data_IF_827937207666
#
_entry.id   IF_827937207666
#
_cell.length_a   1.000
_cell.length_b   1.000
_cell.length_c   1.000
_cell.angle_alpha   90.00
_cell.angle_beta   90.00
_cell.angle_gamma   90.00
#
_symmetry.space_group_name_H-M   'P 1'
#
loop_
_entity.id
_entity.type
_entity.pdbx_description
1 polymer ?
#
# COMPACT_ATOMS: atom_id res chain seq x y z
N UNK A 1 -14.41 12.75 10.16
CA UNK A 1 -13.45 12.22 9.28
C UNK A 1 -12.66 12.83 7.85
N UNK A 2 -14.10 12.72 7.52
CA UNK A 2 -14.45 13.22 5.64
C UNK A 2 -13.54 14.73 5.74
N UNK A 3 -13.92 15.90 6.53
CA UNK A 3 -12.98 16.77 6.44
C UNK A 3 -11.27 17.38 6.51
N UNK A 4 -11.09 16.29 6.82
CA UNK A 4 -9.56 15.98 6.86
C UNK A 4 -9.34 15.39 6.16
N UNK A 5 -9.88 14.16 5.30
CA UNK A 5 -9.65 13.63 3.95
C UNK A 5 -9.76 14.28 3.11
N UNK A 6 -10.45 15.85 2.79
CA UNK A 6 -10.87 16.54 1.68
C UNK A 6 -9.56 17.59 1.87
N UNK A 7 -9.06 17.98 3.02
CA UNK A 7 -7.79 19.01 3.17
C UNK A 7 -6.39 18.48 3.33
N UNK A 8 -6.65 16.86 2.86
CA UNK A 8 -5.57 16.36 2.97
C UNK A 8 -4.83 17.11 1.95
N UNK A 9 -3.73 16.93 2.10
CA UNK A 9 -2.82 17.05 0.33
C UNK A 9 -1.21 16.81 0.74
N UNK A 10 -0.36 16.01 -0.18
CA UNK A 10 1.07 15.86 0.26
C UNK A 10 1.54 17.11 -0.86
N UNK A 11 2.97 17.19 -0.44
CA UNK A 11 3.67 17.67 -1.24
C UNK A 11 4.21 17.34 -2.37
N UNK A 12 4.98 18.38 -3.86
CA UNK A 12 4.80 17.75 -4.68
C UNK A 12 4.49 17.15 -5.75
N UNK A 13 2.84 17.06 -5.35
CA UNK A 13 1.58 16.63 -6.22
C UNK A 13 1.70 14.91 -6.18
N UNK A 14 2.26 14.38 -4.43
CA UNK A 14 2.16 13.16 -4.28
C UNK A 14 0.44 12.78 -4.15
N UNK A 15 0.25 11.39 -4.29
CA UNK A 15 -1.28 11.10 -4.24
C UNK A 15 -1.41 9.21 -3.55
N UNK A 16 -2.21 9.04 -2.81
CA UNK A 16 -2.09 7.78 -2.62
C UNK A 16 -3.02 7.06 -3.54
N UNK A 17 -2.50 5.74 -4.21
CA UNK A 17 -3.02 5.31 -5.24
C UNK A 17 -4.16 3.99 -4.38
N UNK A 18 -4.81 4.24 -5.66
CA UNK A 18 -6.43 3.33 -5.85
C UNK A 18 -5.56 1.99 -6.54
N UNK A 19 -5.99 0.87 -5.91
CA UNK A 19 -5.61 0.08 -5.61
C UNK A 19 -6.43 -0.73 -6.77
N UNK A 20 -7.57 -0.63 -6.34
CA UNK A 20 -8.67 -0.98 -7.42
C UNK A 20 -8.91 -0.34 -8.66
N UNK A 21 -8.09 0.91 -8.96
CA UNK A 21 -7.81 1.27 -10.59
C UNK A 21 -6.49 0.68 -11.05
N UNK A 22 -5.81 0.76 -10.05
CA UNK A 22 -4.80 -0.16 -10.68
C UNK A 22 -4.71 -1.66 -10.78
N UNK A 23 -5.01 -2.36 -10.06
CA UNK A 23 -5.65 -3.71 -10.28
C UNK A 23 -6.37 -4.19 -11.73
N UNK A 24 -7.52 -3.17 -12.05
CA UNK A 24 -8.03 -3.25 -13.35
C UNK A 24 -7.16 -2.97 -14.61
N UNK A 25 -6.17 -1.76 -14.61
CA UNK A 25 -4.89 -1.52 -15.34
C UNK A 25 -4.27 -2.58 -15.64
N UNK A 26 -3.53 -3.51 -14.45
CA UNK A 26 -2.51 -4.17 -14.52
C UNK A 26 -2.73 -5.48 -14.16
N UNK A 27 -3.94 -5.50 -13.90
CA UNK A 27 -4.44 -7.34 -13.24
C UNK A 27 -3.49 -7.65 -12.30
N UNK A 28 -3.00 -9.27 -12.81
CA UNK A 28 -2.26 -10.09 -12.27
C UNK A 28 -1.00 -9.65 -12.24
N UNK A 29 0.10 -8.47 -12.36
CA UNK A 29 0.73 -7.68 -12.06
C UNK A 29 0.72 -6.90 -10.68
N UNK A 30 -0.16 -6.64 -10.72
CA UNK A 30 -1.06 -5.67 -9.47
C UNK A 30 -2.05 -6.42 -8.30
N UNK A 31 -1.59 -7.29 -7.43
CA UNK A 31 -3.04 -7.91 -6.61
C UNK A 31 -2.90 -7.37 -5.36
N UNK A 32 -4.03 -7.02 -5.38
CA UNK A 32 -4.89 -6.47 -3.69
C UNK A 32 -5.81 -7.38 -3.00
N UNK A 33 -5.96 -6.97 -1.55
CA UNK A 33 -6.79 -8.10 -0.75
C UNK A 33 -7.92 -7.94 -1.19
N UNK A 34 -8.87 -9.29 -1.38
CA UNK A 34 -9.99 -9.46 -1.14
C UNK A 34 -10.72 -8.10 -0.71
N UNK A 35 -12.20 -8.11 -0.90
CA UNK A 35 -12.99 -6.79 -0.28
C UNK A 35 -13.25 -7.24 0.88
N UNK A 36 -13.65 -8.98 1.09
CA UNK A 36 -14.00 -9.91 2.10
C UNK A 36 -12.87 -9.45 3.16
N UNK A 37 -11.87 -9.24 2.86
CA UNK A 37 -10.84 -8.88 4.06
C UNK A 37 -10.63 -7.39 4.57
N UNK A 38 -10.67 -6.81 4.06
CA UNK A 38 -10.47 -5.08 4.09
C UNK A 38 -12.36 -4.70 5.01
N UNK A 39 -13.06 -5.55 4.67
CA UNK A 39 -14.93 -5.51 5.96
C UNK A 39 -14.18 -5.72 6.92
N UNK A 40 -13.28 -7.35 7.48
CA UNK A 40 -12.95 -7.17 9.06
C UNK A 40 -11.80 -6.33 9.16
N UNK A 41 -11.56 -5.28 8.31
CA UNK A 41 -10.07 -4.17 8.97
C UNK A 41 -11.21 -3.26 10.49
N UNK A 42 -9.93 -3.15 11.53
CA UNK A 42 -10.27 -2.80 12.74
C UNK A 42 -9.14 -1.92 13.37
N UNK A 43 -9.52 -1.50 14.00
CA UNK A 43 -8.57 -0.37 15.15
C UNK A 43 -7.43 -1.33 15.45
N UNK A 44 -6.14 -1.02 14.99
CA UNK A 44 -4.49 -2.19 15.81
C UNK A 44 -4.15 -2.80 14.38
N UNK A 45 -5.13 -2.81 13.67
CA UNK A 45 -4.82 -3.53 12.02
C UNK A 45 -3.40 -2.84 11.25
N UNK A 46 -2.63 -3.29 11.11
CA UNK A 46 -1.72 -2.72 9.88
C UNK A 46 -2.03 -3.01 8.30
N UNK A 47 -1.69 -2.14 7.98
CA UNK A 47 -2.49 -2.24 6.16
C UNK A 47 -1.37 -1.50 4.95
N UNK A 48 -1.15 -1.67 4.11
CA UNK A 48 -0.03 -1.19 3.79
C UNK A 48 -0.91 -0.39 2.62
N UNK A 49 -0.35 0.84 2.14
CA UNK A 49 -0.78 1.79 1.50
C UNK A 49 1.09 2.61 0.30
N UNK A 50 0.35 2.77 -0.67
CA UNK A 50 1.22 3.35 -1.29
C UNK A 50 1.29 4.89 -1.94
N UNK A 51 1.99 5.49 -2.17
CA UNK A 51 2.39 7.09 -2.55
C UNK A 51 2.89 7.39 -3.96
N UNK A 52 1.89 7.92 -5.08
CA UNK A 52 3.12 7.86 -5.83
C UNK A 52 2.78 9.49 -6.63
N UNK A 53 3.81 10.20 -6.99
CA UNK A 53 3.64 11.46 -8.07
C UNK A 53 3.42 11.30 -9.44
N UNK A 54 2.87 12.40 -9.94
CA UNK A 54 3.15 12.09 -11.63
C UNK A 54 4.09 12.97 -12.28
N UNK A 55 5.22 13.63 -11.14
CA UNK A 55 6.01 14.79 -11.66
C UNK A 55 7.58 13.49 -11.31
N UNK A 56 7.31 12.40 -12.55
CA UNK A 56 8.68 11.83 -12.46
C UNK A 56 9.50 12.27 -12.91
N UNK A 57 10.73 12.81 -12.43
CA UNK A 57 11.93 13.06 -12.46
C UNK A 57 13.32 12.26 -12.58
N UNK A 58 13.55 11.63 -13.57
CA UNK A 58 14.71 10.35 -13.55
C UNK A 58 15.58 11.92 -13.84
N UNK A 59 16.98 11.52 -13.07
CA UNK A 59 18.08 12.20 -12.98
C UNK A 59 18.98 11.65 -14.14
N UNK A 60 19.48 11.63 -15.13
CA UNK A 60 20.37 11.66 -16.39
C UNK A 60 21.28 10.34 -16.01
N UNK A 61 21.57 10.26 -14.74
CA UNK A 61 22.59 8.74 -13.83
C UNK A 61 21.71 8.18 -13.50
N UNK A 62 20.65 8.31 -13.45
CA UNK A 62 19.58 6.29 -12.80
C UNK A 62 19.29 5.95 -13.94
N UNK A 63 19.88 4.63 -13.23
CA UNK A 63 19.91 3.61 -13.73
C UNK A 63 18.43 3.17 -14.83
N UNK A 64 18.85 2.68 -16.16
CA UNK A 64 17.32 2.97 -16.89
C UNK A 64 16.37 2.07 -16.47
N UNK A 65 16.82 0.84 -15.89
CA UNK A 65 15.70 -0.09 -15.07
C UNK A 65 15.81 -0.94 -13.80
N UNK A 66 14.67 -1.49 -13.39
CA UNK A 66 14.63 -1.45 -12.07
C UNK A 66 15.45 -3.15 -12.04
N UNK A 67 16.62 -3.17 -11.01
CA UNK A 67 17.32 -4.76 -11.36
C UNK A 67 16.84 -5.71 -10.00
N UNK A 68 15.18 -5.64 -9.79
CA UNK A 68 15.03 -6.46 -8.72
C UNK A 68 14.07 -7.71 -9.51
N UNK A 69 13.65 -8.62 -8.61
CA UNK A 69 13.34 -9.97 -9.94
C UNK A 69 11.76 -9.58 -10.06
N UNK A 70 11.17 -9.31 -9.12
CA UNK A 70 9.83 -8.72 -9.42
C UNK A 70 9.15 -8.01 -10.34
N UNK A 71 10.30 -7.01 -10.97
CA UNK A 71 9.74 -6.12 -11.71
C UNK A 71 10.28 -6.10 -13.26
N UNK A 72 11.88 -6.55 -13.65
CA UNK A 72 12.47 -6.49 -14.88
C UNK A 72 11.73 -5.12 -15.52
N UNK A 73 11.16 -3.93 -15.06
CA UNK A 73 11.12 -2.91 -15.71
C UNK A 73 11.31 -1.53 -15.87
N UNK A 74 10.95 -1.13 -17.20
CA UNK A 74 11.67 0.02 -17.64
C UNK A 74 11.19 1.02 -16.81
N UNK A 75 12.75 1.91 -15.95
CA UNK A 75 12.21 2.98 -15.31
C UNK A 75 11.03 4.08 -15.76
N UNK A 76 10.36 3.94 -16.71
CA UNK A 76 9.76 4.88 -17.33
C UNK A 76 8.32 4.74 -16.65
N UNK A 77 7.97 3.90 -15.79
CA UNK A 77 6.60 3.68 -15.41
C UNK A 77 6.61 3.48 -13.75
N UNK A 78 5.93 3.77 -13.00
CA UNK A 78 5.84 3.55 -11.30
C UNK A 78 6.12 2.12 -11.39
N UNK A 79 7.23 1.68 -10.15
CA UNK A 79 7.45 0.26 -10.09
C UNK A 79 6.46 -0.71 -9.37
N UNK A 80 5.69 -1.26 -9.75
CA UNK A 80 4.74 -2.08 -9.39
C UNK A 80 4.45 -2.87 -8.63
N UNK A 81 5.82 -3.68 -7.96
CA UNK A 81 5.98 -4.34 -7.27
C UNK A 81 6.78 -4.29 -6.63
N UNK A 82 7.22 -4.02 -5.42
CA UNK A 82 8.06 -4.51 -4.48
C UNK A 82 8.21 -5.60 -2.96
N UNK A 83 9.13 -6.13 -2.92
CA UNK A 83 8.82 -6.87 -1.35
C UNK A 83 8.20 -6.05 -0.66
N UNK A 84 7.14 -6.54 -0.15
CA UNK A 84 6.31 -6.13 1.20
C UNK A 84 7.26 -5.41 1.78
N UNK A 85 7.25 -4.13 2.78
CA UNK A 85 8.15 -3.59 3.79
C UNK A 85 8.12 -4.34 4.65
N UNK A 86 9.24 -5.16 5.00
CA UNK A 86 9.64 -5.40 6.52
C UNK A 86 9.52 -4.40 7.23
N UNK A 87 9.03 -4.15 8.38
CA UNK A 87 8.84 -5.07 9.59
C UNK A 87 8.16 -4.06 10.65
N UNK A 88 7.86 -4.85 11.35
CA UNK A 88 7.41 -3.87 12.82
C UNK A 88 8.44 -3.97 14.20
N UNK A 89 9.14 -3.14 13.10
CA UNK A 89 10.56 -3.06 14.50
C UNK A 89 11.64 -1.71 13.44
N UNK A 90 12.07 -0.83 14.24
CA UNK A 90 12.79 0.51 13.67
C UNK A 90 14.30 -0.14 13.05
N UNK A 91 13.80 -0.12 11.67
CA UNK A 91 14.80 -0.18 10.49
C UNK A 91 16.12 1.18 11.50
N UNK A 92 17.33 0.70 10.60
CA UNK A 92 18.16 1.57 11.19
C UNK A 92 18.10 2.68 9.53
N UNK A 93 18.57 3.97 10.05
CA UNK A 93 18.73 4.88 8.80
C UNK A 93 19.10 4.75 7.55
N UNK A 94 18.25 4.32 6.77
CA UNK A 94 18.49 4.42 5.00
C UNK A 94 18.57 5.55 4.62
N UNK A 95 20.29 5.67 4.60
CA UNK A 95 21.12 6.91 3.92
C UNK A 95 21.07 6.52 2.34
N UNK A 96 19.87 6.34 1.81
CA UNK A 96 19.61 6.71 0.07
C UNK A 96 19.22 7.42 -0.36
N UNK A 97 19.86 8.15 -1.96
CA UNK A 97 19.37 9.26 -2.67
C UNK A 97 18.35 9.06 -2.69
N UNK A 98 17.18 9.96 -2.18
CA UNK A 98 15.94 10.21 -3.26
C UNK A 98 15.67 10.34 -4.24
N UNK A 99 14.81 9.41 -5.23
CA UNK A 99 14.96 9.47 -6.61
C UNK A 99 13.16 9.69 -7.22
N UNK A 100 12.38 10.21 -6.63
CA UNK A 100 11.38 10.51 -6.51
C UNK A 100 10.31 9.69 -7.25
N UNK A 101 10.53 8.19 -6.39
CA UNK A 101 9.57 7.24 -6.49
C UNK A 101 8.36 7.17 -5.61
N UNK A 102 7.56 6.44 -6.47
CA UNK A 102 7.04 6.10 -5.30
C UNK A 102 6.98 4.95 -4.24
N UNK A 103 6.20 5.31 -3.26
CA UNK A 103 6.66 4.60 -1.92
C UNK A 103 5.73 3.84 -1.05
N UNK A 104 5.84 2.49 -0.63
CA UNK A 104 4.82 1.05 -0.11
C UNK A 104 5.24 1.79 1.21
N UNK A 105 4.08 1.82 2.13
CA UNK A 105 4.74 2.16 3.31
C UNK A 105 3.36 1.64 4.29
N UNK A 106 3.61 0.93 5.59
CA UNK A 106 2.38 0.48 6.75
C UNK A 106 2.03 1.99 7.48
N UNK A 107 0.62 1.50 7.73
CA UNK A 107 0.29 2.61 8.66
C UNK A 107 -0.84 1.36 9.45
N UNK A 108 -1.00 1.61 10.63
CA UNK A 108 -2.04 1.43 11.83
C UNK A 108 -2.92 2.14 11.89
N UNK A 109 -4.03 1.25 12.13
CA UNK A 109 -5.08 1.95 12.08
C UNK A 109 -5.58 2.30 13.34
N UNK A 110 -6.01 3.45 13.35
CA UNK A 110 -6.38 4.10 14.64
C UNK A 110 -7.22 4.45 14.72
N UNK A 111 -8.35 4.53 13.74
CA UNK A 111 -9.87 4.97 13.99
C UNK A 111 -10.39 4.76 12.41
N UNK A 112 -11.42 4.45 12.36
CA UNK A 112 -12.49 4.59 11.38
C UNK A 112 -13.52 4.82 11.21
N UNK A 113 -14.32 5.23 10.12
CA UNK A 113 -15.30 6.30 9.60
C UNK A 113 -15.79 5.56 8.62
N UNK A 114 -17.16 4.51 8.99
CA UNK A 114 -17.65 4.30 7.72
C UNK A 114 -16.30 3.25 6.70
N UNK A 115 -16.38 3.95 5.63
CA UNK A 115 -14.91 3.58 4.36
C UNK A 115 -13.62 4.39 4.47
N UNK A 116 -14.05 5.63 5.22
CA UNK A 116 -12.35 6.16 5.55
C UNK A 116 -11.79 5.37 7.07
N UNK A 117 -10.62 5.58 6.85
CA UNK A 117 -9.61 5.23 7.75
C UNK A 117 -8.85 6.20 8.40
N UNK A 118 -8.39 6.52 9.22
CA UNK A 118 -6.82 7.14 10.40
C UNK A 118 -5.79 6.22 10.72
N UNK A 119 -5.06 6.58 9.86
CA UNK A 119 -3.86 5.72 10.13
C UNK A 119 -2.63 6.11 10.72
N UNK A 120 -1.68 5.31 11.48
CA UNK A 120 -0.63 5.98 11.66
C UNK A 120 0.21 5.67 11.13
N UNK A 121 1.70 5.69 10.70
CA UNK A 121 2.65 5.52 10.07
C UNK A 121 3.31 4.63 10.80
N UNK A 122 3.91 3.49 10.01
CA UNK A 122 5.15 2.52 11.72
C UNK A 122 6.45 2.91 10.38
N UNK A 123 6.63 2.86 9.76
CA UNK A 123 7.87 2.87 8.79
C UNK A 123 8.71 4.03 8.82
N UNK A 124 10.12 4.27 9.25
CA UNK A 124 10.31 5.41 8.18
C UNK A 124 10.26 5.07 6.24
N UNK A 125 9.98 6.50 6.20
CA UNK A 125 9.94 6.61 4.07
C UNK A 125 11.31 7.13 4.42
N UNK A 126 11.67 6.74 3.05
CA UNK A 126 12.63 7.30 1.96
C UNK A 126 12.54 8.53 1.28
N UNK A 127 11.58 8.67 0.81
CA UNK A 127 11.40 9.51 -0.15
C UNK A 127 10.54 10.42 0.90
N UNK A 128 10.33 10.76 2.27
CA UNK A 128 9.97 11.79 3.29
C UNK A 128 10.03 13.33 3.06
N UNK A 129 11.16 13.69 2.22
CA UNK A 129 11.47 14.96 2.23
C UNK A 129 10.53 15.59 0.82
N UNK A 130 10.54 14.66 0.18
CA UNK A 130 9.58 14.60 -1.37
C UNK A 130 7.80 14.78 -1.31
N UNK A 131 7.33 14.03 -0.11
CA UNK A 131 6.12 14.17 -0.11
C UNK A 131 5.20 14.32 1.51
N UNK A 132 6.50 15.00 2.64
CA UNK A 132 5.99 15.69 3.87
C UNK A 132 5.70 14.20 4.30
N UNK A 133 5.37 12.48 4.66
CA UNK A 133 4.97 11.85 5.37
C UNK A 133 6.23 11.21 5.89
N UNK A 134 6.05 10.96 7.49
CA UNK A 134 7.21 10.61 8.36
C UNK A 134 6.61 9.59 9.17
N UNK A 135 7.50 8.54 9.86
CA UNK A 135 7.08 7.96 10.47
C UNK A 135 6.07 8.77 12.08
N UNK A 136 5.05 7.91 12.38
CA UNK A 136 4.23 8.50 13.23
C UNK A 136 3.18 9.67 12.84
N UNK A 137 3.14 9.76 11.44
CA UNK A 137 2.36 10.64 11.06
C UNK A 137 1.07 10.18 10.91
N UNK A 138 -0.28 10.85 10.81
CA UNK A 138 -1.52 10.35 10.45
C UNK A 138 -1.93 11.03 9.06
N UNK A 139 -2.36 9.79 8.64
CA UNK A 139 -3.40 9.81 7.18
C UNK A 139 -4.13 9.33 7.18
N UNK A 140 -5.27 9.94 6.75
CA UNK A 140 -6.43 9.95 5.94
C UNK A 140 -6.45 9.17 4.81
N UNK A 141 -7.35 7.85 4.76
CA UNK A 141 -7.97 7.04 3.56
C UNK A 141 -8.85 6.01 3.61
N UNK A 142 -9.08 5.52 2.07
CA UNK A 142 -9.91 5.15 1.68
C UNK A 142 -9.44 3.49 1.80
N UNK A 143 -10.48 2.25 1.34
CA UNK A 143 -10.53 1.14 1.73
C UNK A 143 -9.74 0.91 0.30
N UNK A 144 -10.83 1.52 -0.93
CA UNK A 144 -9.67 1.36 -2.51
C UNK A 144 -8.09 1.55 -2.30
N UNK A 145 -7.56 2.54 -1.35
CA UNK A 145 -6.07 2.84 -0.91
C UNK A 145 -5.61 1.76 -0.73
N UNK A 146 -6.46 1.03 0.37
CA UNK A 146 -5.36 -0.35 0.88
C UNK A 146 -4.75 -1.60 -0.10
N UNK A 147 -3.59 -1.98 0.08
CA UNK A 147 -3.04 -2.46 -1.29
C UNK A 147 -2.13 -3.69 -0.14
N UNK A 148 -2.31 -4.01 0.71
CA UNK A 148 -2.15 -5.21 1.31
C UNK A 148 -2.60 -4.88 2.63
N UNK A 149 -2.90 -6.64 3.41
CA UNK A 149 -2.78 -6.80 4.94
C UNK A 149 -1.89 -7.27 5.82
N UNK A 150 -1.07 -6.72 7.26
CA UNK A 150 -0.22 -7.21 7.32
C UNK A 150 -0.26 -8.56 7.88
N UNK A 151 -0.08 -9.94 7.69
CA UNK A 151 0.31 -11.18 8.14
C UNK A 151 -0.15 -11.64 9.30
N UNK A 152 0.47 -10.78 10.55
CA UNK A 152 0.13 -11.05 11.73
C UNK A 152 -1.52 -10.73 12.12
N UNK A 153 -2.02 -10.41 11.34
CA UNK A 153 -3.77 -10.28 11.80
C UNK A 153 -4.41 -11.34 10.52
N UNK A 154 -3.49 -11.95 9.75
CA UNK A 154 -4.40 -13.04 8.79
C UNK A 154 -5.16 -14.13 10.00
N UNK A 155 -5.01 -14.60 10.94
CA UNK A 155 -5.61 -15.63 11.70
C UNK A 155 -6.73 -14.97 12.55
N UNK A 156 -6.36 -13.65 12.71
CA UNK A 156 -7.54 -13.03 13.61
C UNK A 156 -8.51 -12.37 13.12
N UNK A 157 -8.57 -11.80 11.09
CA UNK A 157 -9.23 -11.61 10.33
C UNK A 157 -10.56 -13.08 10.04
N UNK A 158 -9.79 -13.72 9.89
CA UNK A 158 -10.21 -15.38 9.12
C UNK A 158 -11.00 -16.04 10.52
N UNK A 159 -10.83 -15.67 11.82
CA UNK A 159 -11.69 -16.11 12.80
C UNK A 159 -12.93 -15.61 12.99
N UNK A 160 -12.95 -14.02 12.49
CA UNK A 160 -13.60 -13.28 12.95
C UNK A 160 -15.08 -13.45 11.68
N UNK A 161 -14.67 -14.01 10.35
CA UNK A 161 -15.70 -14.17 9.08
C UNK A 161 -16.68 -15.58 9.80
N UNK A 162 -17.77 -14.89 8.86
CA UNK A 162 -18.94 -15.83 8.71
C UNK A 162 -19.15 -16.88 7.83
N UNK A 163 -19.75 -17.99 8.11
CA UNK A 163 -19.42 -19.06 7.23
C UNK A 163 -19.75 -18.97 5.59
N UNK A 164 -20.01 -17.57 5.49
CA UNK A 164 -20.63 -17.44 4.02
C UNK A 164 -19.25 -16.53 3.67
N UNK A 165 -18.86 -15.67 4.69
CA UNK A 165 -17.59 -14.87 3.81
C UNK A 165 -16.34 -15.76 4.32
N UNK A 166 -16.15 -16.84 4.58
CA UNK A 166 -15.07 -17.75 4.85
C UNK A 166 -15.51 -18.48 3.68
N UNK A 167 -16.54 -18.71 3.08
CA UNK A 167 -16.41 -19.21 1.66
C UNK A 167 -16.22 -18.36 0.47
N UNK A 168 -16.08 -17.24 0.65
CA UNK A 168 -16.11 -16.41 -0.30
C UNK A 168 -14.16 -15.74 -0.48
N UNK A 169 -13.76 -15.69 0.53
CA UNK A 169 -12.53 -15.97 0.93
C UNK A 169 -11.73 -16.60 -0.17
N UNK A 170 -12.40 -18.22 0.19
CA UNK A 170 -11.75 -19.49 -0.07
C UNK A 170 -11.95 -19.89 -1.80
N UNK A 171 -12.91 -19.07 -2.18
CA UNK A 171 -13.35 -19.13 -3.81
C UNK A 171 -12.27 -18.00 -4.35
N UNK A 172 -11.94 -17.31 -3.56
CA UNK A 172 -11.02 -15.93 -4.49
C UNK A 172 -9.65 -16.60 -4.36
N UNK A 173 -9.46 -17.20 -3.02
CA UNK A 173 -8.21 -18.05 -3.32
C UNK A 173 -7.86 -18.86 -3.82
N UNK A 174 -8.74 -20.00 -4.43
CA UNK A 174 -8.86 -20.57 -5.39
C UNK A 174 -8.48 -20.08 -6.57
N UNK A 175 -8.93 -18.94 -7.10
CA UNK A 175 -8.44 -18.13 -8.25
C UNK A 175 -7.00 -17.62 -8.23
N UNK A 176 -6.57 -17.22 -7.28
CA UNK A 176 -5.20 -16.76 -6.98
C UNK A 176 -4.39 -18.29 -7.49
N UNK A 177 -4.36 -19.29 -7.44
CA UNK A 177 -3.76 -20.60 -7.07
C UNK A 177 -3.76 -21.47 -8.43
N UNK A 178 -4.55 -20.68 -9.59
CA UNK A 178 -4.91 -21.21 -10.87
C UNK A 178 -3.37 -21.09 -11.51
N UNK A 179 -2.24 -22.18 -11.82
CA UNK A 179 -1.48 -21.81 -12.98
C UNK A 179 -1.90 -21.60 -14.35
N UNK A 180 -2.96 -21.39 -14.56
CA UNK A 180 -3.40 -20.93 -16.07
C UNK A 180 -3.77 -19.07 -16.31
N UNK A 181 -2.92 -17.95 -15.19
CA UNK A 181 -3.23 -17.40 -15.07
C UNK A 181 -1.49 -16.25 -15.16
#
# INVERSE_FOLDING_TARGET
>A
MQQKFESQSFDNAYVLIDGVAMQREYGAQFQIPHPVLKRHLSVGHFVELRIDSPRFSMHPDAAAGCTCPSCDGQMSKPILRHEHPATLLPLPPQDVPARGWGEDFWVQINSRDGDLYCGRVDNPLVESRLHSIRSGDEIIFRSDQILAVHSVHRRELVMSMDPRELKELAQWLATQNDPSQ
#
